data_IF_896610775424
#
_entry.id   IF_896610775424
#
_cell.length_a   1.000
_cell.length_b   1.000
_cell.length_c   1.000
_cell.angle_alpha   90.00
_cell.angle_beta   90.00
_cell.angle_gamma   90.00
#
_symmetry.space_group_name_H-M   'P 1'
#
loop_
_entity.id
_entity.type
_entity.pdbx_description
1 polymer ?
#
# COMPACT_ATOMS: atom_id res chain seq x y z
N UNK A 1 12.06 0.48 -18.99
CA UNK A 1 10.63 0.78 -17.69
C UNK A 1 10.96 0.28 -16.04
N UNK A 2 11.56 -0.68 -16.18
CA UNK A 2 11.46 -1.46 -15.22
C UNK A 2 12.40 -1.11 -13.85
N UNK A 3 13.79 -0.13 -14.01
CA UNK A 3 14.27 0.67 -13.46
C UNK A 3 13.19 1.68 -13.44
N UNK A 4 12.94 2.72 -13.90
CA UNK A 4 11.76 3.90 -13.57
C UNK A 4 10.79 3.14 -12.65
N UNK A 5 10.05 2.24 -12.88
CA UNK A 5 9.37 1.30 -11.97
C UNK A 5 9.79 1.00 -10.38
N UNK A 6 10.93 0.40 -10.33
CA UNK A 6 11.76 0.80 -9.29
C UNK A 6 11.97 1.53 -8.41
N UNK A 7 12.63 2.77 -9.09
CA UNK A 7 12.75 4.14 -8.66
C UNK A 7 11.93 4.63 -8.26
N UNK A 8 10.28 4.70 -8.39
CA UNK A 8 9.23 4.88 -8.10
C UNK A 8 8.14 4.43 -6.77
N UNK A 9 8.81 3.28 -7.13
CA UNK A 9 8.11 2.24 -5.65
C UNK A 9 9.01 2.79 -4.62
N UNK A 10 10.01 2.73 -4.82
CA UNK A 10 10.83 2.86 -3.57
C UNK A 10 11.16 4.83 -3.13
N UNK A 11 11.15 5.12 -4.21
CA UNK A 11 10.65 6.74 -3.38
C UNK A 11 9.80 7.23 -2.71
N UNK A 12 8.56 6.70 -3.28
CA UNK A 12 7.00 6.70 -2.96
C UNK A 12 6.71 5.73 -1.55
N UNK A 13 7.91 4.77 -1.28
CA UNK A 13 7.71 4.01 -0.27
C UNK A 13 8.42 4.53 1.04
N UNK A 14 9.21 5.31 0.39
CA UNK A 14 10.50 6.65 1.63
C UNK A 14 9.48 7.51 2.11
N UNK A 15 9.41 8.37 0.88
CA UNK A 15 8.45 9.38 1.62
C UNK A 15 7.34 9.02 2.16
N UNK A 16 6.51 8.28 1.80
CA UNK A 16 5.27 7.82 2.90
C UNK A 16 5.92 7.22 4.37
N UNK A 17 6.79 6.35 3.86
CA UNK A 17 7.28 5.86 5.41
C UNK A 17 7.59 7.11 6.24
N UNK A 18 7.77 7.76 5.72
CA UNK A 18 9.06 9.41 6.28
C UNK A 18 7.57 10.14 6.79
N UNK A 19 6.88 10.23 6.11
CA UNK A 19 5.77 11.49 6.17
C UNK A 19 4.84 10.50 7.20
N UNK A 20 4.53 9.35 7.53
CA UNK A 20 3.73 8.55 8.29
C UNK A 20 4.39 8.95 9.43
N UNK A 21 5.79 8.42 10.04
CA UNK A 21 6.74 8.48 11.20
C UNK A 21 6.89 9.94 11.79
N UNK A 22 7.18 10.54 10.75
CA UNK A 22 7.48 12.03 11.00
C UNK A 22 6.05 13.01 11.86
N UNK A 23 5.47 12.57 10.43
CA UNK A 23 3.84 13.81 11.05
C UNK A 23 2.92 13.00 12.41
N UNK A 24 2.81 11.90 12.15
CA UNK A 24 2.18 11.37 13.61
C UNK A 24 2.87 10.68 15.00
N UNK A 25 4.01 10.36 14.40
CA UNK A 25 5.09 9.87 15.95
C UNK A 25 4.98 9.10 16.21
N UNK A 26 4.35 8.65 17.76
CA UNK A 26 3.70 7.62 18.32
C UNK A 26 2.38 7.86 18.59
N UNK A 27 1.46 8.29 17.82
CA UNK A 27 0.11 8.77 17.56
C UNK A 27 -0.45 7.48 17.65
N UNK A 28 -1.50 7.03 18.60
CA UNK A 28 -2.22 5.61 17.79
C UNK A 28 -3.15 6.11 16.91
N UNK A 29 -3.22 7.34 15.96
CA UNK A 29 -3.74 7.00 14.68
C UNK A 29 -2.88 6.71 13.34
N UNK A 30 -1.77 6.66 14.34
CA UNK A 30 -0.72 6.53 13.12
C UNK A 30 -1.17 4.57 12.50
N UNK A 31 -0.95 4.91 11.34
CA UNK A 31 -1.04 3.06 10.82
C UNK A 31 0.24 2.36 10.85
N UNK A 32 1.40 3.07 11.54
CA UNK A 32 2.73 2.29 11.64
C UNK A 32 2.16 1.80 13.12
N UNK A 33 2.00 2.36 13.84
CA UNK A 33 1.85 2.30 15.25
C UNK A 33 0.67 1.32 15.70
N UNK A 34 0.03 1.44 14.81
CA UNK A 34 -1.24 0.11 14.73
C UNK A 34 -0.99 -0.65 14.53
N UNK A 35 -0.19 -1.14 13.26
CA UNK A 35 0.54 -2.29 13.02
C UNK A 35 1.58 -2.56 13.59
N UNK A 36 2.44 -2.01 14.09
CA UNK A 36 3.30 -2.69 15.43
C UNK A 36 2.68 -3.37 16.56
N UNK A 37 1.78 -2.51 17.12
CA UNK A 37 1.57 -3.09 18.28
C UNK A 37 0.46 -4.03 17.69
N UNK A 38 -0.24 -4.28 17.30
CA UNK A 38 -0.84 -5.70 16.76
C UNK A 38 -0.22 -6.87 16.04
N UNK A 39 1.16 -6.48 16.09
CA UNK A 39 2.00 -7.42 15.19
C UNK A 39 2.79 -7.76 16.86
N UNK A 40 3.47 -7.08 17.58
CA UNK A 40 3.34 -7.30 18.77
C UNK A 40 2.81 -8.36 19.80
N UNK A 41 1.84 -7.94 19.94
CA UNK A 41 0.73 -9.42 20.65
C UNK A 41 0.65 -10.20 20.04
N UNK A 42 0.83 -10.73 18.80
CA UNK A 42 0.94 -12.12 18.06
C UNK A 42 2.79 -12.56 18.79
N UNK A 43 2.39 -13.59 19.81
CA UNK A 43 3.89 -13.95 20.36
C UNK A 43 4.45 -14.94 19.32
N UNK A 44 4.16 -15.73 18.43
CA UNK A 44 4.89 -15.80 17.06
C UNK A 44 5.72 -15.12 16.20
N UNK A 45 4.75 -13.79 16.36
CA UNK A 45 5.63 -12.90 15.17
C UNK A 45 6.58 -12.17 16.00
N UNK A 46 6.41 -11.88 17.13
CA UNK A 46 7.35 -11.14 18.28
C UNK A 46 8.29 -11.93 18.15
N UNK A 47 8.42 -13.31 18.01
CA UNK A 47 9.71 -14.61 18.16
C UNK A 47 10.46 -14.30 17.55
N UNK A 48 9.91 -13.96 16.06
CA UNK A 48 10.68 -13.91 14.91
C UNK A 48 12.09 -13.30 15.39
N UNK A 49 12.87 -13.26 14.56
CA UNK A 49 14.59 -12.26 14.24
C UNK A 49 13.78 -11.65 13.21
N UNK A 50 15.17 -10.21 12.67
CA UNK A 50 14.14 -8.94 12.06
C UNK A 50 14.63 -9.32 10.65
N UNK A 51 15.33 -10.56 10.27
CA UNK A 51 15.20 -10.91 8.47
C UNK A 51 14.01 -11.74 8.29
N UNK A 52 13.91 -13.02 9.72
CA UNK A 52 12.42 -13.88 9.57
C UNK A 52 11.67 -12.60 9.39
N UNK A 53 10.94 -12.01 10.19
CA UNK A 53 10.17 -10.95 9.95
C UNK A 53 9.59 -10.34 8.59
N UNK A 54 10.79 -9.57 8.38
CA UNK A 54 10.78 -8.81 7.28
C UNK A 54 10.29 -10.11 6.28
N UNK A 55 11.10 -11.34 5.62
CA UNK A 55 10.50 -12.19 4.84
C UNK A 55 9.31 -12.59 4.79
N UNK A 56 9.14 -12.97 6.13
CA UNK A 56 7.35 -13.14 6.61
C UNK A 56 6.21 -12.62 5.92
N UNK A 57 6.79 -11.43 6.23
CA UNK A 57 6.19 -10.03 5.66
C UNK A 57 6.22 -9.24 4.13
N UNK A 58 7.56 -9.43 3.77
CA UNK A 58 7.75 -8.86 2.41
C UNK A 58 7.50 -9.68 1.64
N UNK A 59 7.57 -11.44 1.14
CA UNK A 59 7.22 -12.00 0.33
C UNK A 59 5.65 -11.92 -0.04
N UNK A 60 4.65 -12.11 1.14
CA UNK A 60 3.49 -11.66 0.49
C UNK A 60 2.96 -10.79 -0.02
N UNK A 61 3.55 -9.59 0.71
CA UNK A 61 3.49 -8.08 0.41
C UNK A 61 3.62 -7.77 -1.10
N UNK A 62 4.66 -8.15 -1.81
CA UNK A 62 5.76 -8.52 -2.82
C UNK A 62 5.05 -8.73 -4.11
N UNK A 63 4.69 -10.10 -3.99
CA UNK A 63 4.33 -10.99 -5.11
C UNK A 63 2.69 -11.26 -4.62
N UNK A 64 1.67 -11.51 -4.11
CA UNK A 64 0.48 -11.53 -3.95
C UNK A 64 -0.66 -10.76 -4.07
N UNK A 65 -0.52 -9.21 -3.34
CA UNK A 65 -1.13 -8.09 -3.36
C UNK A 65 -0.87 -7.42 -4.47
N UNK A 66 0.33 -7.26 -5.16
CA UNK A 66 1.01 -6.25 -6.26
C UNK A 66 0.01 -7.27 -7.61
N UNK A 67 -0.03 -8.83 -7.58
CA UNK A 67 0.34 -9.38 -8.85
C UNK A 67 -1.22 -9.25 -8.93
N UNK A 68 -2.14 -9.42 -7.87
CA UNK A 68 -3.67 -9.64 -7.57
C UNK A 68 -4.39 -8.43 -7.81
N UNK A 69 -3.87 -7.25 -7.07
CA UNK A 69 -4.80 -5.89 -7.43
C UNK A 69 -4.18 -5.15 -8.71
N UNK A 70 -2.75 -5.79 -9.39
CA UNK A 70 -2.78 -5.17 -10.34
C UNK A 70 -3.31 -5.49 -11.63
N UNK A 71 -3.60 -6.72 -11.79
CA UNK A 71 -4.53 -7.60 -12.90
C UNK A 71 -5.74 -7.35 -12.24
N UNK A 72 -6.15 -6.72 -11.47
CA UNK A 72 -7.63 -7.05 -11.19
C UNK A 72 -7.59 -4.67 -11.67
N UNK A 73 -7.42 -4.03 -11.19
CA UNK A 73 -7.48 -2.59 -11.17
C UNK A 73 -7.00 -2.02 -12.43
N UNK A 74 -6.01 -2.92 -13.19
CA UNK A 74 -5.27 -2.34 -14.50
C UNK A 74 -5.84 -3.00 -15.61
N UNK A 75 -5.98 -4.31 -15.54
CA UNK A 75 -6.53 -4.86 -16.44
C UNK A 75 -8.17 -5.13 -16.55
N UNK A 76 -8.37 -5.83 -15.50
CA UNK A 76 -9.99 -6.29 -15.84
C UNK A 76 -10.86 -4.70 -15.92
N UNK A 77 -10.84 -3.98 -14.57
CA UNK A 77 -11.37 -2.91 -14.40
C UNK A 77 -11.73 -1.57 -14.87
N UNK A 78 -10.40 -1.34 -15.29
CA UNK A 78 -10.03 0.17 -15.72
C UNK A 78 -10.26 -0.22 -17.42
N UNK A 79 -10.00 -1.73 -17.89
CA UNK A 79 -10.65 -2.34 -19.46
C UNK A 79 -12.46 -1.94 -19.43
N UNK A 80 -12.97 -2.28 -18.40
CA UNK A 80 -14.25 -2.23 -18.60
C UNK A 80 -15.05 -0.76 -18.53
N UNK A 81 -14.39 0.15 -17.43
CA UNK A 81 -14.48 1.48 -17.43
C UNK A 81 -14.34 2.39 -18.79
N UNK A 82 -13.13 1.76 -19.24
CA UNK A 82 -12.38 2.46 -20.71
C UNK A 82 -13.64 2.54 -21.73
N UNK A 83 -14.21 0.71 -21.88
CA UNK A 83 -15.32 0.58 -22.92
C UNK A 83 -16.76 1.29 -22.53
N UNK A 84 -16.89 2.09 -21.27
CA UNK A 84 -17.90 2.36 -20.96
C UNK A 84 -18.10 3.88 -20.74
N UNK A 85 -16.99 4.38 -20.76
CA UNK A 85 -17.08 5.77 -20.46
C UNK A 85 -15.62 6.63 -20.64
N UNK A 86 -14.64 5.79 -20.90
CA UNK A 86 -13.26 6.44 -21.77
C UNK A 86 -12.17 6.33 -20.70
N UNK A 87 -10.86 6.74 -21.11
CA UNK A 87 -9.68 6.17 -20.60
C UNK A 87 -9.24 7.44 -19.27
N UNK A 88 -9.84 8.46 -19.43
CA UNK A 88 -9.99 9.24 -18.30
C UNK A 88 -10.62 9.05 -17.15
N UNK A 89 -11.87 8.65 -17.70
CA UNK A 89 -12.97 7.80 -16.71
C UNK A 89 -12.64 6.62 -15.53
N UNK A 90 -12.05 5.80 -16.57
CA UNK A 90 -11.16 4.87 -16.20
C UNK A 90 -9.85 5.00 -15.42
N UNK A 91 -9.18 6.06 -15.64
CA UNK A 91 -8.00 6.52 -14.93
C UNK A 91 -8.38 6.69 -13.35
N UNK A 92 -9.29 7.58 -13.40
CA UNK A 92 -9.84 8.40 -12.06
C UNK A 92 -11.01 7.71 -11.26
N UNK A 93 -11.91 6.98 -11.77
CA UNK A 93 -12.59 5.50 -11.32
C UNK A 93 -11.38 4.45 -10.69
N UNK A 94 -10.40 3.77 -11.24
CA UNK A 94 -9.27 2.89 -10.91
C UNK A 94 -8.33 3.58 -9.36
N UNK A 95 -8.35 5.10 -9.67
CA UNK A 95 -7.77 5.68 -9.14
C UNK A 95 -8.21 5.98 -7.16
N UNK A 96 -9.66 6.26 -7.49
CA UNK A 96 -10.41 6.58 -6.67
C UNK A 96 -11.40 5.12 -5.52
N UNK A 97 -11.51 3.91 -6.64
CA UNK A 97 -12.34 2.58 -5.80
C UNK A 97 -10.82 2.24 -5.11
N UNK A 98 -9.47 1.83 -6.11
CA UNK A 98 -8.10 1.49 -4.94
C UNK A 98 -8.13 2.55 -4.05
N UNK A 99 -8.22 3.88 -3.70
CA UNK A 99 -7.71 4.50 -2.36
C UNK A 99 -8.88 4.07 -1.71
N UNK A 100 -10.26 3.93 -2.01
CA UNK A 100 -11.45 3.45 -0.90
C UNK A 100 -10.99 2.25 -0.53
N UNK A 101 -10.90 1.71 -1.27
CA UNK A 101 -10.44 0.03 -0.51
C UNK A 101 -9.39 0.21 0.73
N UNK A 102 -9.05 1.12 0.44
CA UNK A 102 -7.57 0.87 1.72
C UNK A 102 -8.42 1.47 3.31
N UNK A 103 -8.91 2.04 2.96
CA UNK A 103 -9.74 2.45 4.10
C UNK A 103 -10.06 1.47 5.47
N UNK A 104 -10.28 -0.03 4.44
CA UNK A 104 -10.36 -1.49 5.22
C UNK A 104 -9.22 -1.93 5.69
N UNK A 105 -8.12 -1.64 5.54
CA UNK A 105 -6.48 -1.66 5.98
C UNK A 105 -6.00 -0.81 6.82
N UNK A 106 -6.29 0.54 6.68
CA UNK A 106 -5.30 1.67 7.32
C UNK A 106 -6.21 2.37 7.82
N UNK A 107 -7.57 2.62 7.53
CA UNK A 107 -8.98 3.64 8.69
C UNK A 107 -9.95 2.76 9.33
N UNK A 108 -9.48 1.34 9.65
CA UNK A 108 -10.51 1.09 10.75
C UNK A 108 -9.53 -0.05 11.26
N UNK A 109 -9.89 0.25 12.77
CA UNK A 109 -8.98 -0.69 14.24
C UNK A 109 -9.98 -1.09 14.97
N UNK A 110 -9.41 -1.99 15.74
CA UNK A 110 -10.49 -3.11 16.10
C UNK A 110 -10.28 -2.89 17.58
N UNK A 111 -10.78 -2.01 18.47
CA UNK A 111 -11.04 -1.81 19.71
C UNK A 111 -11.71 -2.54 20.83
N UNK A 112 -11.46 -2.68 22.12
CA UNK A 112 -12.51 -3.12 23.09
C UNK A 112 -14.04 -2.53 22.79
N UNK A 113 -14.23 -1.76 22.02
CA UNK A 113 -15.61 -1.19 21.75
C UNK A 113 -15.79 -1.68 20.89
N UNK A 114 -15.22 -2.57 19.56
CA UNK A 114 -15.33 -3.06 18.48
C UNK A 114 -14.67 -2.13 17.30
N UNK A 115 -15.38 -1.94 16.23
CA UNK A 115 -14.61 -1.52 14.87
C UNK A 115 -14.75 -0.22 15.16
N UNK A 116 -13.79 0.49 15.19
CA UNK A 116 -13.88 2.49 14.78
C UNK A 116 -12.85 2.76 14.10
N UNK A 117 -13.90 3.49 13.22
CA UNK A 117 -13.55 4.64 11.94
C UNK A 117 -11.89 5.51 12.74
N UNK A 118 -11.14 5.42 12.14
CA UNK A 118 -10.02 6.42 12.14
C UNK A 118 -10.13 6.95 11.19
N UNK A 119 -10.90 8.05 11.13
CA UNK A 119 -10.84 9.22 10.25
C UNK A 119 -9.92 9.88 9.32
N UNK A 120 -8.85 10.57 10.50
CA UNK A 120 -8.17 11.29 9.58
C UNK A 120 -6.87 10.26 8.98
N UNK A 121 -6.89 9.08 9.32
CA UNK A 121 -5.75 7.88 9.00
C UNK A 121 -6.33 7.47 7.50
N UNK A 122 -7.87 6.55 7.59
CA UNK A 122 -8.80 6.28 6.50
C UNK A 122 -8.43 8.16 5.59
N UNK A 123 -8.62 8.98 5.85
CA UNK A 123 -8.35 10.05 4.53
C UNK A 123 -7.26 10.49 3.94
N UNK A 124 -6.75 10.20 4.81
CA UNK A 124 -4.79 10.08 4.68
C UNK A 124 -4.51 9.29 3.34
N UNK A 125 -4.55 7.76 4.14
CA UNK A 125 -4.54 6.90 2.98
C UNK A 125 -5.14 6.35 1.94
N UNK A 126 -6.53 6.92 1.69
CA UNK A 126 -7.04 7.12 0.59
C UNK A 126 -6.36 8.06 -0.80
N UNK A 127 -6.02 9.23 0.08
CA UNK A 127 -5.30 9.88 -1.21
C UNK A 127 -4.26 10.00 -1.45
N UNK A 128 -3.43 9.02 -0.75
CA UNK A 128 -2.15 8.69 -1.02
C UNK A 128 -2.20 7.31 -2.12
N UNK A 129 -3.15 6.71 -1.58
CA UNK A 129 -3.37 5.28 -2.30
C UNK A 129 -3.80 6.05 -3.95
N UNK A 130 -4.50 6.63 -3.75
CA UNK A 130 -5.60 6.67 -4.69
C UNK A 130 -4.41 7.66 -6.19
N UNK A 131 -3.11 8.26 -5.30
CA UNK A 131 -2.27 9.20 -5.86
C UNK A 131 -1.21 7.77 -6.39
N UNK A 132 -1.19 6.75 -5.42
CA UNK A 132 0.16 5.42 -5.92
C UNK A 132 -0.98 5.09 -7.35
N UNK A 133 -2.22 4.68 -6.99
CA UNK A 133 -2.93 4.45 -8.12
C UNK A 133 -2.58 5.25 -10.14
N UNK A 134 -2.93 6.22 -9.13
CA UNK A 134 -2.21 7.48 -10.67
C UNK A 134 -0.88 6.32 -11.07
N UNK A 135 0.10 6.57 -10.23
CA UNK A 135 1.32 6.18 -10.71
C UNK A 135 1.58 5.21 -11.20
N UNK A 136 0.55 3.81 -11.05
CA UNK A 136 1.18 2.75 -11.52
C UNK A 136 0.25 2.81 -12.89
N UNK A 137 -1.03 3.43 -12.43
CA UNK A 137 -1.48 3.60 -14.13
C UNK A 137 -0.88 4.20 -15.33
N UNK A 138 -0.09 5.26 -15.01
CA UNK A 138 0.83 5.97 -15.67
C UNK A 138 1.64 5.05 -16.40
N UNK A 139 2.26 4.24 -15.05
CA UNK A 139 3.07 3.16 -15.55
C UNK A 139 3.14 2.21 -16.48
N UNK A 140 1.92 1.86 -16.90
CA UNK A 140 0.98 0.64 -16.92
C UNK A 140 0.62 1.54 -18.37
N UNK A 141 0.86 2.30 -18.46
CA UNK A 141 0.17 2.78 -20.27
C UNK A 141 1.43 3.38 -21.00
N UNK A 142 2.53 3.89 -20.22
CA UNK A 142 3.82 4.94 -20.82
C UNK A 142 4.08 2.91 -21.14
N UNK A 143 4.33 2.37 -20.26
CA UNK A 143 5.19 1.08 -20.42
C UNK A 143 4.74 0.07 -21.80
N UNK A 144 3.25 0.27 -22.04
CA UNK A 144 2.76 -1.23 -22.77
C UNK A 144 2.66 -2.33 -21.90
N UNK A 145 2.69 -2.24 -20.61
CA UNK A 145 2.85 -3.74 -19.74
C UNK A 145 2.73 -3.51 -18.46
N UNK A 146 1.51 -3.89 -17.53
CA UNK A 146 1.06 -4.51 -16.69
C UNK A 146 2.35 -4.53 -15.21
N UNK A 147 3.17 -5.41 -15.98
CA UNK A 147 4.67 -5.78 -14.78
C UNK A 147 5.17 -4.48 -14.31
N UNK A 148 5.17 -3.68 -15.10
CA UNK A 148 5.98 -2.17 -14.85
C UNK A 148 5.24 -2.17 -13.57
N UNK A 149 3.81 -1.79 -13.83
CA UNK A 149 3.04 -1.38 -12.59
C UNK A 149 2.99 -2.56 -11.11
N UNK A 150 2.98 -3.57 -11.46
CA UNK A 150 3.07 -4.65 -10.61
C UNK A 150 4.94 -4.67 -9.89
N UNK A 151 5.74 -4.21 -10.58
CA UNK A 151 7.10 -4.08 -10.09
C UNK A 151 7.35 -2.91 -8.91
N UNK A 152 6.63 -1.74 -9.55
CA UNK A 152 6.49 -0.32 -8.98
C UNK A 152 5.47 -0.80 -7.32
N UNK A 153 4.66 -1.39 -7.19
CA UNK A 153 3.79 -1.75 -6.37
C UNK A 153 4.17 -2.54 -5.24
N UNK A 154 5.24 -4.05 -5.94
CA UNK A 154 6.12 -4.90 -5.00
C UNK A 154 7.17 -4.30 -4.27
N UNK A 155 7.82 -3.11 -4.91
CA UNK A 155 8.74 -2.64 -4.40
C UNK A 155 8.48 -1.66 -3.33
N UNK A 156 7.34 -0.98 -3.88
CA UNK A 156 6.78 -0.06 -3.27
C UNK A 156 6.51 -0.66 -1.19
N UNK A 157 5.45 -1.53 -1.46
CA UNK A 157 5.13 -2.62 -0.55
C UNK A 157 6.23 -3.04 0.13
N UNK A 158 7.07 -3.54 -0.14
CA UNK A 158 8.81 -4.31 0.45
C UNK A 158 9.20 -2.77 1.44
N UNK A 159 9.33 -1.99 0.93
CA UNK A 159 9.55 -0.81 1.56
C UNK A 159 8.77 -0.46 2.93
N UNK A 160 7.64 -0.43 2.47
CA UNK A 160 6.64 -0.05 3.54
C UNK A 160 7.01 -1.52 4.49
N UNK A 161 6.97 -2.33 4.17
CA UNK A 161 7.61 -3.53 5.44
C UNK A 161 8.98 -3.27 6.15
N UNK A 162 9.96 -2.75 4.99
CA UNK A 162 11.01 -2.43 5.90
C UNK A 162 11.04 -1.07 7.07
N UNK A 163 9.92 -0.27 6.87
CA UNK A 163 9.68 0.88 8.26
C UNK A 163 9.03 0.32 8.91
N UNK A 164 8.05 -0.45 8.72
CA UNK A 164 7.55 -1.39 9.80
C UNK A 164 8.44 -2.24 10.56
N UNK A 165 9.40 -2.75 9.80
CA UNK A 165 10.56 -3.92 10.93
C UNK A 165 11.32 -3.01 11.83
N UNK A 166 11.90 -2.18 10.85
CA UNK A 166 12.98 -0.60 11.71
C UNK A 166 11.57 -0.28 13.25
N UNK A 167 10.47 0.25 12.62
CA UNK A 167 9.61 0.71 13.97
C UNK A 167 9.74 -0.42 14.98
N UNK A 168 9.26 -1.64 14.61
CA UNK A 168 9.37 -2.81 15.99
C UNK A 168 10.67 -2.81 16.80
N UNK A 169 11.70 -2.16 16.19
CA UNK A 169 13.30 -2.03 16.77
C UNK A 169 13.85 -3.49 16.78
N UNK A 170 13.53 -4.04 15.81
CA UNK A 170 13.90 -5.40 15.30
C UNK A 170 15.43 -5.55 14.22
#
# INVERSE_FOLDING_TARGET
WIGTAISCGVAAGILIGFVGLWWYGESQHNWFVTVRDTMLRDARLRALGSAQLFAALAVPAAIFSPIGEELFFRGVFATIVTMAAGPVAATLCTAAVFGLMHIFHHGLVMSSAGLELQPFSAMAWVLLTAGLSLMFTWLRVHSGSIWSAVCCHAVFNVTMVAFIVIILGK
#
